data_IF_662988550312
#
_entry.id   IF_662988550312
#
_cell.length_a   1.000
_cell.length_b   1.000
_cell.length_c   1.000
_cell.angle_alpha   90.00
_cell.angle_beta   90.00
_cell.angle_gamma   90.00
#
_symmetry.space_group_name_H-M   'P 1'
#
loop_
_entity.id
_entity.type
_entity.pdbx_description
1 polymer ?
#
# COMPACT_ATOMS: atom_id res chain seq x y z
N UNK A 1 -15.28 1.37 -41.11
CA UNK A 1 -15.77 2.11 -39.60
C UNK A 1 -15.63 1.10 -38.57
N UNK A 2 -15.04 0.49 -37.75
CA UNK A 2 -15.25 -0.77 -36.93
C UNK A 2 -16.30 -0.64 -35.77
N UNK A 3 -17.37 -0.80 -36.00
CA UNK A 3 -18.55 -0.57 -34.66
C UNK A 3 -17.92 -1.78 -33.67
N UNK A 4 -16.88 -1.89 -32.88
CA UNK A 4 -16.86 -2.62 -31.66
C UNK A 4 -16.56 -1.99 -30.15
N UNK A 5 -17.16 -0.73 -30.20
CA UNK A 5 -17.42 -0.50 -28.94
C UNK A 5 -18.23 0.14 -28.11
N UNK A 6 -19.45 -0.62 -27.76
CA UNK A 6 -20.64 -0.29 -27.75
C UNK A 6 -21.41 -0.97 -26.31
N UNK A 7 -20.69 -2.22 -26.13
CA UNK A 7 -21.01 -2.89 -24.43
C UNK A 7 -19.72 -3.77 -24.57
N UNK A 8 -19.09 -3.14 -23.72
CA UNK A 8 -18.50 -3.69 -22.13
C UNK A 8 -19.66 -4.39 -21.30
N UNK A 9 -19.98 -5.18 -21.55
CA UNK A 9 -21.24 -5.72 -20.56
C UNK A 9 -20.40 -6.09 -19.35
N UNK A 10 -19.97 -5.61 -18.43
CA UNK A 10 -19.98 -5.74 -17.15
C UNK A 10 -21.17 -5.56 -16.08
N UNK A 11 -20.86 -6.15 -15.09
CA UNK A 11 -21.86 -6.74 -14.29
C UNK A 11 -22.50 -5.38 -13.74
N UNK A 12 -23.54 -5.61 -12.94
CA UNK A 12 -24.03 -4.39 -12.25
C UNK A 12 -23.37 -3.87 -10.79
N UNK A 13 -22.65 -5.54 -10.55
CA UNK A 13 -22.14 -5.14 -9.04
C UNK A 13 -20.30 -4.97 -9.17
N UNK A 14 -19.73 -5.21 -10.82
CA UNK A 14 -18.87 -4.79 -10.99
C UNK A 14 -18.47 -3.20 -11.55
N UNK A 15 -19.54 -2.14 -11.56
CA UNK A 15 -19.50 -1.21 -11.89
C UNK A 15 -19.32 -0.69 -10.60
N UNK A 16 -20.69 -1.14 -9.54
CA UNK A 16 -20.79 0.19 -8.38
C UNK A 16 -19.21 -0.33 -8.08
N UNK A 17 -18.34 -1.30 -7.94
CA UNK A 17 -17.14 -1.56 -7.04
C UNK A 17 -15.95 -0.63 -7.73
N UNK A 18 -16.32 -0.33 -9.31
CA UNK A 18 -15.14 0.08 -9.99
C UNK A 18 -15.56 1.64 -9.59
N UNK A 19 -16.89 1.73 -9.33
CA UNK A 19 -17.11 3.67 -8.83
C UNK A 19 -16.05 4.51 -7.79
N UNK A 20 -15.45 3.07 -6.97
CA UNK A 20 -14.49 3.56 -6.07
C UNK A 20 -12.99 3.51 -6.06
N UNK A 21 -12.54 2.98 -7.27
CA UNK A 21 -11.56 2.55 -8.23
C UNK A 21 -10.70 4.08 -7.46
N UNK A 22 -8.96 4.16 -7.38
CA UNK A 22 -8.51 5.00 -7.83
C UNK A 22 -7.29 5.26 -8.78
N UNK A 23 -7.27 6.18 -9.41
CA UNK A 23 -6.29 6.56 -10.21
C UNK A 23 -6.82 6.15 -11.74
N UNK A 24 -6.49 6.35 -12.74
CA UNK A 24 -6.73 6.38 -14.24
C UNK A 24 -5.70 5.37 -15.24
N UNK A 25 -4.87 5.37 -14.85
CA UNK A 25 -3.59 4.40 -15.85
C UNK A 25 -4.11 3.22 -16.23
N UNK A 26 -4.96 2.04 -15.18
CA UNK A 26 -5.05 0.65 -15.10
C UNK A 26 -6.18 0.33 -15.10
N UNK A 27 -7.57 1.44 -15.52
CA UNK A 27 -8.63 0.49 -15.50
C UNK A 27 -9.34 -0.56 -16.15
N UNK A 28 -8.40 -1.08 -17.38
CA UNK A 28 -9.15 -2.33 -18.32
C UNK A 28 -8.73 -3.40 -17.16
N UNK A 29 -7.57 -3.35 -16.67
CA UNK A 29 -6.93 -4.20 -16.01
C UNK A 29 -7.67 -4.55 -14.63
N UNK A 30 -8.10 -3.43 -13.90
CA UNK A 30 -8.54 -3.51 -12.70
C UNK A 30 -9.72 -3.58 -12.89
N UNK A 31 -10.55 -3.49 -13.80
CA UNK A 31 -11.91 -3.79 -14.47
C UNK A 31 -11.95 -5.86 -14.28
N UNK A 32 -11.18 -6.35 -14.83
CA UNK A 32 -10.96 -7.65 -14.89
C UNK A 32 -10.69 -8.14 -13.44
N UNK A 33 -9.97 -7.53 -12.70
CA UNK A 33 -9.58 -8.09 -10.95
C UNK A 33 -10.94 -8.09 -10.61
N UNK A 34 -11.69 -6.81 -10.83
CA UNK A 34 -12.87 -6.69 -9.84
C UNK A 34 -14.12 -7.82 -10.28
N UNK A 35 -13.98 -8.11 -11.78
CA UNK A 35 -15.21 -8.96 -12.00
C UNK A 35 -14.73 -10.30 -11.34
N UNK A 36 -13.40 -10.64 -11.36
CA UNK A 36 -12.74 -11.86 -10.93
C UNK A 36 -13.69 -11.95 -9.46
N UNK A 37 -13.16 -11.16 -8.98
CA UNK A 37 -13.14 -11.23 -7.64
C UNK A 37 -15.26 -11.62 -7.25
N UNK A 38 -15.95 -10.47 -8.13
CA UNK A 38 -17.60 -10.63 -7.92
C UNK A 38 -17.93 -12.02 -7.99
N UNK A 39 -17.18 -12.43 -9.27
CA UNK A 39 -18.05 -13.90 -9.12
C UNK A 39 -17.26 -14.75 -8.27
N UNK A 40 -15.92 -14.32 -7.62
CA UNK A 40 -15.87 -15.43 -6.52
C UNK A 40 -17.04 -14.98 -5.67
N UNK A 41 -16.92 -14.43 -5.13
CA UNK A 41 -17.83 -13.33 -3.99
C UNK A 41 -19.61 -13.87 -3.71
N UNK A 42 -19.72 -14.20 -4.80
CA UNK A 42 -21.03 -13.99 -5.67
C UNK A 42 -21.60 -15.80 -5.02
N UNK A 43 -20.48 -16.33 -4.90
CA UNK A 43 -20.11 -18.06 -4.31
C UNK A 43 -20.88 -17.66 -2.69
N UNK A 44 -20.41 -16.63 -1.78
CA UNK A 44 -20.52 -16.83 -0.14
C UNK A 44 -21.76 -15.51 -0.62
N UNK A 45 -23.05 -16.16 0.71
CA UNK A 45 -23.93 -15.58 0.84
C UNK A 45 -22.91 -14.00 1.65
N UNK A 46 -23.40 -12.78 1.29
CA UNK A 46 -23.02 -11.91 2.42
C UNK A 46 -22.03 -11.15 2.14
N UNK A 47 -21.16 -11.91 1.02
CA UNK A 47 -19.54 -11.29 0.98
C UNK A 47 -19.40 -10.62 0.23
N UNK A 48 -20.45 -9.76 -0.80
CA UNK A 48 -20.76 -8.85 -1.67
C UNK A 48 -21.57 -7.38 -0.85
N UNK A 49 -22.49 -7.81 -0.27
CA UNK A 49 -22.70 -6.82 0.68
C UNK A 49 -21.94 -6.04 1.84
N UNK A 50 -21.20 -7.12 2.68
CA UNK A 50 -19.98 -6.91 3.26
C UNK A 50 -18.82 -5.97 2.95
N UNK A 51 -18.49 -6.18 1.47
CA UNK A 51 -17.64 -5.80 0.52
C UNK A 51 -17.62 -3.97 0.29
N UNK A 52 -19.44 -4.50 -0.59
CA UNK A 52 -19.98 -2.45 -0.24
C UNK A 52 -19.99 -1.92 0.45
N UNK A 53 -20.11 -2.62 1.49
CA UNK A 53 -20.38 -1.41 2.98
C UNK A 53 -19.25 -1.09 3.61
N UNK A 54 -17.94 -1.95 3.45
CA UNK A 54 -16.54 -1.76 4.06
C UNK A 54 -16.39 -0.55 2.81
N UNK A 55 -16.59 -0.49 1.53
CA UNK A 55 -15.80 0.20 0.44
C UNK A 55 -17.05 2.16 0.81
N UNK A 56 -18.32 1.88 1.09
CA UNK A 56 -19.04 3.26 1.22
C UNK A 56 -18.78 3.61 2.50
N UNK A 57 -18.69 2.84 3.60
CA UNK A 57 -18.40 3.29 5.04
C UNK A 57 -16.94 3.21 5.70
N UNK A 58 -15.50 4.25 5.20
CA UNK A 58 -14.15 3.60 5.29
C UNK A 58 -13.66 3.58 6.53
N UNK A 59 -14.65 4.85 7.52
CA UNK A 59 -14.56 4.85 9.08
C UNK A 59 -15.20 3.83 10.01
N UNK A 60 -15.96 3.16 9.33
CA UNK A 60 -16.78 1.79 10.55
C UNK A 60 -16.10 0.79 10.44
N UNK A 61 -16.05 -0.12 11.41
CA UNK A 61 -15.48 -1.52 11.56
C UNK A 61 -16.60 -2.48 10.59
N UNK A 62 -16.01 -3.00 9.48
CA UNK A 62 -16.44 -3.80 8.68
C UNK A 62 -15.41 -5.55 8.85
N UNK A 63 -16.43 -6.31 8.35
CA UNK A 63 -16.08 -8.13 8.82
C UNK A 63 -15.44 -8.36 7.44
N UNK A 64 -14.38 -9.44 7.72
CA UNK A 64 -13.23 -9.74 6.79
C UNK A 64 -14.01 -10.59 5.36
N UNK A 65 -13.94 -9.97 4.38
CA UNK A 65 -14.09 -10.05 2.50
C UNK A 65 -12.83 -11.20 2.55
N UNK A 66 -13.15 -12.69 2.22
CA UNK A 66 -12.32 -13.73 1.97
C UNK A 66 -12.61 -14.13 0.90
N UNK A 67 -11.37 -14.51 0.45
CA UNK A 67 -11.33 -15.41 -1.10
C UNK A 67 -10.56 -17.05 -0.71
N UNK A 68 -10.68 -18.12 -1.34
CA UNK A 68 -9.79 -19.21 -0.89
C UNK A 68 -8.27 -18.65 -1.56
N UNK A 69 -7.17 -19.04 -0.48
CA UNK A 69 -5.53 -18.82 -0.93
C UNK A 69 -5.41 -20.12 -1.94
N UNK A 70 -4.63 -19.64 -2.85
CA UNK A 70 -3.24 -20.84 -3.67
C UNK A 70 -2.37 -20.90 -3.03
N UNK A 71 -2.16 -22.40 -3.17
CA UNK A 71 -1.02 -22.92 -2.92
C UNK A 71 0.16 -21.58 -2.19
N UNK A 72 0.71 -20.64 -3.73
CA UNK A 72 1.73 -19.90 -3.51
C UNK A 72 0.94 -18.52 -3.09
N UNK A 73 -0.07 -18.57 -2.51
CA UNK A 73 -0.96 -17.44 -2.16
C UNK A 73 -1.25 -16.46 -3.46
N UNK A 74 -0.61 -16.42 -4.36
CA UNK A 74 -1.07 -16.01 -5.79
C UNK A 74 -2.32 -16.15 -6.35
N UNK A 75 -3.06 -14.64 -6.35
CA UNK A 75 -4.14 -14.63 -7.82
C UNK A 75 -3.58 -14.43 -9.43
N UNK A 76 -3.85 -15.03 -9.90
CA UNK A 76 -3.53 -14.87 -11.71
C UNK A 76 -4.90 -14.00 -11.96
N UNK A 77 -4.68 -13.11 -12.86
CA UNK A 77 -5.87 -11.97 -13.10
C UNK A 77 -5.16 -11.72 -15.24
N UNK A 78 -5.89 -12.12 -16.21
CA UNK A 78 -5.99 -11.68 -17.18
C UNK A 78 -4.05 -11.96 -17.28
N UNK A 79 -3.68 -13.11 -17.26
CA UNK A 79 -2.30 -13.24 -17.23
C UNK A 79 -1.26 -12.69 -16.72
N UNK A 80 -1.51 -11.63 -15.71
CA UNK A 80 -0.83 -11.13 -14.58
C UNK A 80 -0.80 -12.05 -13.09
N UNK A 81 0.03 -12.05 -12.56
CA UNK A 81 0.16 -12.66 -11.15
C UNK A 81 0.30 -11.80 -10.23
N UNK A 82 -0.57 -11.63 -9.07
CA UNK A 82 -0.31 -11.04 -7.42
C UNK A 82 -0.72 -11.49 -6.16
N UNK A 83 0.04 -10.68 -5.58
CA UNK A 83 -1.42 -10.76 -3.96
C UNK A 83 -2.69 -10.39 -3.95
N UNK A 84 -3.57 -10.81 -3.59
CA UNK A 84 -4.85 -10.32 -3.62
C UNK A 84 -5.16 -9.77 -3.11
N UNK A 85 -4.72 -9.49 -2.06
CA UNK A 85 -4.81 -8.32 -0.76
C UNK A 85 -4.03 -6.95 -1.27
N UNK A 86 -3.06 -7.65 -1.60
CA UNK A 86 -2.29 -5.87 -2.75
C UNK A 86 -3.03 -5.43 -3.77
N UNK A 87 -3.37 -6.54 -4.62
CA UNK A 87 -4.11 -6.36 -5.92
C UNK A 87 -5.60 -5.52 -5.93
N UNK A 88 -6.17 -5.78 -4.39
CA UNK A 88 -7.68 -5.17 -4.04
C UNK A 88 -7.42 -3.30 -3.20
N UNK A 89 -6.25 -3.82 -2.77
CA UNK A 89 -5.91 -2.87 -1.67
C UNK A 89 -5.30 -1.52 -3.17
N UNK A 90 -4.25 -1.79 -3.99
CA UNK A 90 -4.06 -1.01 -5.27
C UNK A 90 -5.52 -0.36 -5.64
N UNK A 91 -6.28 -1.24 -5.85
CA UNK A 91 -7.88 -0.87 -6.46
C UNK A 91 -8.58 0.20 -5.54
N UNK A 92 -8.35 0.21 -4.44
CA UNK A 92 -9.28 1.12 -3.73
C UNK A 92 -8.46 1.83 -2.70
N UNK A 93 -7.41 1.91 -3.21
CA UNK A 93 -7.32 3.01 -1.39
C UNK A 93 -5.38 3.60 -2.20
N UNK A 94 -4.84 2.60 -2.55
CA UNK A 94 -3.35 3.21 -2.80
C UNK A 94 -3.16 2.75 -4.25
N UNK A 95 -3.08 3.68 -5.41
CA UNK A 95 -3.24 2.81 -6.83
C UNK A 95 -1.10 2.87 -7.02
N UNK A 96 -0.51 3.65 -6.23
CA UNK A 96 0.85 3.97 -6.16
C UNK A 96 1.14 2.74 -5.13
N UNK A 97 0.87 1.65 -4.81
CA UNK A 97 1.03 0.79 -3.81
C UNK A 97 1.93 0.01 -4.66
N UNK A 98 3.48 -0.55 -3.89
CA UNK A 98 4.27 -1.48 -4.84
C UNK A 98 4.56 -2.63 -4.82
N UNK A 99 4.45 -2.78 -3.11
CA UNK A 99 4.43 -4.65 -2.87
C UNK A 99 3.77 -4.49 -1.47
N UNK A 100 3.84 -5.84 -0.84
CA UNK A 100 3.34 -6.20 0.22
C UNK A 100 3.95 -5.74 1.45
N UNK A 101 5.04 -5.30 1.49
CA UNK A 101 6.07 -5.06 2.47
C UNK A 101 5.56 -3.78 2.85
N UNK A 102 4.91 -2.75 1.78
CA UNK A 102 3.82 -1.39 2.65
C UNK A 102 2.42 -1.95 3.23
N UNK A 103 2.49 -3.29 3.44
CA UNK A 103 0.85 -3.62 3.89
C UNK A 103 1.42 -3.84 5.11
N UNK A 104 0.42 -3.94 6.01
CA UNK A 104 -0.17 -4.67 7.51
C UNK A 104 -1.09 -4.88 8.16
N UNK A 105 -1.40 -6.02 8.49
CA UNK A 105 -3.04 -5.98 8.98
C UNK A 105 -3.23 -5.80 10.05
N UNK A 106 -4.64 -4.39 10.48
CA UNK A 106 -5.21 -4.53 11.31
C UNK A 106 -5.55 -5.43 12.23
N UNK A 107 -5.69 -5.27 13.57
CA UNK A 107 -5.91 -6.40 14.54
C UNK A 107 -7.35 -6.82 14.34
N UNK A 108 -8.43 -6.07 13.79
CA UNK A 108 -9.75 -6.73 13.51
C UNK A 108 -9.63 -7.47 12.29
N UNK A 109 -8.74 -8.01 11.46
CA UNK A 109 -8.39 -8.83 10.70
C UNK A 109 -8.05 -10.12 11.25
N UNK A 110 -9.38 -11.27 10.94
CA UNK A 110 -9.12 -12.63 11.27
C UNK A 110 -8.55 -13.30 10.05
N UNK A 111 -8.57 -13.04 9.29
CA UNK A 111 -7.80 -13.88 8.00
C UNK A 111 -6.70 -12.67 7.22
N UNK A 112 -5.65 -12.15 7.90
CA UNK A 112 -4.89 -11.52 6.81
C UNK A 112 -3.63 -12.74 6.05
N UNK A 113 -3.67 -12.07 5.18
CA UNK A 113 -2.84 -12.73 4.10
C UNK A 113 -1.49 -13.38 4.62
N UNK A 114 -0.77 -13.19 6.07
CA UNK A 114 0.47 -13.72 6.64
C UNK A 114 0.07 -14.88 7.77
N UNK A 115 -1.37 -14.82 7.90
CA UNK A 115 -1.48 -15.94 8.62
C UNK A 115 -2.09 -17.58 8.42
N UNK A 116 -1.95 -17.90 6.95
CA UNK A 116 -1.57 -19.14 6.24
C UNK A 116 -2.75 -19.63 6.08
N UNK A 117 -3.75 -19.74 6.61
CA UNK A 117 -5.07 -20.10 6.42
C UNK A 117 -5.57 -20.41 5.28
N UNK A 118 -6.57 -21.43 5.10
CA UNK A 118 -7.00 -21.86 3.93
C UNK A 118 -8.02 -20.17 2.99
N UNK A 119 -7.97 -19.30 3.76
CA UNK A 119 -8.83 -18.52 3.36
C UNK A 119 -7.90 -16.97 3.54
N UNK A 120 -8.09 -15.99 2.33
CA UNK A 120 -7.87 -15.02 2.76
C UNK A 120 -8.45 -13.31 2.73
N UNK A 121 -8.30 -12.78 3.69
CA UNK A 121 -8.86 -11.28 3.61
C UNK A 121 -8.66 -10.79 2.48
N UNK A 122 -9.22 -9.83 1.09
CA UNK A 122 -9.00 -9.04 0.63
C UNK A 122 -9.77 -7.32 0.97
N UNK A 123 -10.51 -7.33 2.37
CA UNK A 123 -11.12 -5.84 2.43
C UNK A 123 -9.56 -4.87 2.11
N UNK A 124 -10.03 -3.98 2.02
CA UNK A 124 -8.64 -3.39 1.92
C UNK A 124 -8.42 -2.06 3.21
N UNK A 125 -10.32 -2.16 3.74
CA UNK A 125 -9.86 -1.60 5.26
C UNK A 125 -9.23 -2.34 6.58
N UNK A 126 -9.00 -3.50 5.99
CA UNK A 126 -8.62 -4.41 7.12
C UNK A 126 -6.75 -5.03 6.90
N UNK A 127 -6.41 -3.83 6.07
CA UNK A 127 -4.88 -2.80 6.13
C UNK A 127 -4.67 -1.93 6.14
N UNK A 128 -3.26 -1.63 6.94
CA UNK A 128 -2.69 -0.12 6.91
C UNK A 128 -1.31 -0.36 6.09
N UNK A 129 -1.28 0.70 5.07
CA UNK A 129 -0.05 1.24 4.53
C UNK A 129 1.10 1.34 5.48
N UNK A 130 2.45 0.88 5.44
CA UNK A 130 3.06 0.98 6.09
C UNK A 130 4.76 1.87 5.02
N UNK A 131 5.56 2.43 5.66
CA UNK A 131 6.80 2.44 5.12
C UNK A 131 7.34 1.15 4.43
N UNK A 132 7.63 1.20 3.72
CA UNK A 132 8.77 -0.35 2.95
C UNK A 132 10.13 -0.16 3.51
N UNK A 133 10.78 -1.24 4.14
CA UNK A 133 11.93 -1.36 5.04
C UNK A 133 12.66 -0.64 4.44
N UNK A 134 12.90 -1.10 2.48
CA UNK A 134 13.96 -0.62 1.55
C UNK A 134 13.75 1.16 1.51
N UNK A 135 12.75 2.07 1.92
CA UNK A 135 12.55 3.35 1.93
C UNK A 135 13.35 3.90 3.18
N UNK A 136 13.69 3.15 4.11
CA UNK A 136 14.07 3.91 5.34
C UNK A 136 15.71 3.68 5.38
N UNK A 137 15.84 2.57 4.03
CA UNK A 137 17.74 2.61 4.03
C UNK A 137 18.33 3.71 2.67
N UNK A 138 17.00 4.19 2.33
CA UNK A 138 17.57 5.14 1.24
C UNK A 138 18.34 6.15 2.07
N UNK A 139 17.32 6.98 3.32
CA UNK A 139 17.71 7.74 4.05
C UNK A 139 18.71 7.75 4.63
N UNK A 140 19.86 7.32 4.79
CA UNK A 140 20.75 6.55 5.70
C UNK A 140 22.04 6.63 4.78
N UNK A 141 21.62 7.34 3.18
CA UNK A 141 23.32 7.06 2.47
C UNK A 141 23.64 8.21 1.74
N UNK A 142 24.31 9.12 2.11
CA UNK A 142 25.01 10.35 1.10
C UNK A 142 25.16 9.86 -0.11
N UNK A 143 24.20 11.17 -1.23
CA UNK A 143 24.49 10.69 -2.54
C UNK A 143 25.74 11.14 -3.12
N UNK A 144 26.95 11.08 -2.50
CA UNK A 144 27.85 12.28 -3.77
C UNK A 144 28.39 10.72 -4.19
N UNK A 145 29.07 10.94 -5.66
CA UNK A 145 29.77 10.14 -6.26
C UNK A 145 31.03 9.81 -5.43
N UNK A 146 31.34 8.78 -5.19
CA UNK A 146 32.75 8.08 -4.43
C UNK A 146 32.72 7.74 -3.03
N UNK A 147 31.58 8.38 -2.20
CA UNK A 147 31.18 8.18 -0.56
C UNK A 147 30.60 6.74 -0.38
N UNK A 148 31.29 5.49 0.32
CA UNK A 148 30.90 4.35 0.15
C UNK A 148 30.60 3.88 1.78
N UNK A 149 30.38 5.35 2.67
CA UNK A 149 30.00 5.40 4.21
C UNK A 149 28.71 4.83 4.18
N UNK A 150 28.66 3.42 5.35
CA UNK A 150 27.27 2.75 5.46
C UNK A 150 27.05 3.91 7.17
N UNK A 151 26.15 4.77 7.10
CA UNK A 151 25.80 5.21 7.84
C UNK A 151 24.68 4.48 9.35
N UNK A 152 25.48 3.91 10.28
CA UNK A 152 24.36 2.63 10.93
C UNK A 152 23.54 4.05 11.36
N UNK A 153 22.40 3.67 12.23
CA UNK A 153 21.41 4.09 12.70
C UNK A 153 21.50 4.54 14.14
N UNK A 154 22.62 3.90 14.64
CA UNK A 154 23.14 4.25 16.25
C UNK A 154 23.55 5.56 16.45
N UNK A 155 24.10 6.05 15.30
CA UNK A 155 25.22 7.18 15.35
C UNK A 155 24.11 8.78 15.41
N UNK A 156 23.16 8.56 14.98
CA UNK A 156 21.71 9.64 14.61
C UNK A 156 21.75 10.41 15.98
N UNK A 157 21.23 9.13 17.06
CA UNK A 157 21.00 10.24 17.98
C UNK A 157 21.82 9.84 19.33
N UNK A 158 23.25 10.24 18.77
CA UNK A 158 24.20 10.30 19.97
C UNK A 158 25.68 11.74 19.61
N UNK A 159 25.61 11.71 18.19
CA UNK A 159 26.72 12.71 18.34
C UNK A 159 26.99 13.15 16.39
N UNK A 160 25.92 13.70 16.48
CA UNK A 160 26.47 14.56 14.90
C UNK A 160 27.94 15.90 15.54
N UNK A 161 28.70 15.32 15.76
CA UNK A 161 30.32 16.48 15.18
C UNK A 161 29.97 16.48 13.45
N UNK A 162 29.78 17.62 13.80
CA UNK A 162 29.85 18.49 11.98
C UNK A 162 31.68 18.30 11.82
N UNK A 163 32.36 17.02 11.97
CA UNK A 163 33.74 17.08 11.57
C UNK A 163 33.93 15.92 10.57
N UNK A 164 33.43 15.95 9.61
CA UNK A 164 34.38 15.51 8.21
C UNK A 164 33.52 15.48 6.74
N UNK A 165 33.26 16.66 6.41
CA UNK A 165 32.84 17.00 5.36
C UNK A 165 34.18 18.49 5.12
N UNK A 166 34.59 18.23 4.31
CA UNK A 166 35.77 19.73 3.90
C UNK A 166 34.88 21.05 3.68
N UNK A 167 35.59 22.14 3.18
CA UNK A 167 35.16 23.68 3.40
C UNK A 167 34.25 24.00 2.21
N UNK A 168 33.80 22.92 1.64
CA UNK A 168 33.26 23.08 -0.17
C UNK A 168 32.19 22.67 -0.67
N UNK A 169 31.99 21.92 0.14
CA UNK A 169 30.26 21.18 -0.78
C UNK A 169 29.29 21.86 0.32
N UNK A 170 28.24 22.53 -0.85
CA UNK A 170 26.87 22.91 -0.53
C UNK A 170 26.26 21.21 -0.32
N UNK A 171 25.67 20.93 1.05
CA UNK A 171 25.25 19.60 1.28
C UNK A 171 23.77 19.86 1.90
N UNK A 172 22.53 19.93 0.41
CA UNK A 172 21.69 20.75 0.34
C UNK A 172 20.97 19.62 1.09
N UNK A 173 20.46 19.36 2.32
CA UNK A 173 19.13 17.98 2.86
C UNK A 173 17.94 18.34 1.96
N UNK A 174 17.56 17.45 1.48
CA UNK A 174 16.37 17.44 0.63
C UNK A 174 15.09 18.24 2.14
N UNK A 175 14.11 18.74 1.65
CA UNK A 175 13.29 19.50 2.40
C UNK A 175 12.64 18.54 2.73
N UNK A 176 11.87 17.59 2.82
CA UNK A 176 11.62 16.71 3.97
C UNK A 176 12.17 16.80 5.62
N UNK A 177 13.68 16.72 5.06
CA UNK A 177 14.31 16.11 6.26
C UNK A 177 14.84 17.79 7.04
N UNK A 178 14.58 18.73 6.27
CA UNK A 178 14.53 19.93 7.22
C UNK A 178 13.46 19.75 8.52
N UNK A 179 12.03 19.73 7.75
CA UNK A 179 10.91 19.80 8.74
C UNK A 179 10.74 18.64 9.57
N UNK A 180 11.70 17.27 9.38
CA UNK A 180 11.55 16.67 10.54
C UNK A 180 12.67 16.80 11.69
N UNK A 181 13.97 17.28 11.46
CA UNK A 181 14.87 17.94 11.97
C UNK A 181 14.23 19.29 12.92
N UNK A 182 13.38 19.98 12.21
CA UNK A 182 13.17 20.98 12.85
C UNK A 182 11.58 20.72 13.70
N UNK A 183 10.91 19.76 13.54
CA UNK A 183 10.19 19.02 14.33
C UNK A 183 10.31 18.72 15.07
N UNK A 184 11.60 17.83 15.03
CA UNK A 184 12.39 16.94 16.88
C UNK A 184 12.93 18.05 17.43
N UNK A 185 13.43 19.49 16.71
CA UNK A 185 14.27 20.61 17.24
C UNK A 185 12.86 21.24 18.30
N UNK A 186 11.75 21.50 17.35
CA UNK A 186 10.66 21.97 18.20
C UNK A 186 10.41 21.59 19.49
N UNK A 187 10.00 20.21 19.72
CA UNK A 187 9.90 19.04 20.83
C UNK A 187 10.63 19.22 21.91
N UNK A 188 12.26 19.29 21.49
CA UNK A 188 13.71 19.63 22.25
C UNK A 188 13.18 20.97 23.06
N UNK A 189 12.82 22.16 22.31
CA UNK A 189 13.01 23.55 22.77
C UNK A 189 11.90 23.55 23.88
N UNK A 190 10.33 22.59 23.91
CA UNK A 190 9.73 22.59 24.86
C UNK A 190 9.44 21.69 26.12
N UNK A 191 10.70 20.97 26.13
CA UNK A 191 11.21 20.46 26.97
C UNK A 191 12.12 20.92 27.89
N UNK A 192 12.43 21.78 27.59
CA UNK A 192 13.67 22.76 28.45
C UNK A 192 13.35 24.33 28.26
N UNK A 193 11.67 24.66 29.27
CA UNK A 193 11.41 25.62 29.96
C UNK A 193 10.82 24.86 31.32
#
# INVERSE_FOLDING_TARGET
MNVTSLFSFTSPAVKRLLGWKQGDEEEKWAEKAVDALVKKLKKKKGAMEELEKALSCPGQPSNCVTIPRSLDGRLQVSHRKGLPHVIYCRVWRWPDLQSHHELKPLECCEFPFGSKQKEVCINPYHYKRVESPDSMRLHTYCRHQGCRKKLEMVEILGKASLDSCGPRSKCSLNAPLYNAAALVLRERKIRHV
#
